data_IF_597896384099
#
_entry.id   IF_597896384099
#
_cell.length_a   1.000
_cell.length_b   1.000
_cell.length_c   1.000
_cell.angle_alpha   90.00
_cell.angle_beta   90.00
_cell.angle_gamma   90.00
#
_symmetry.space_group_name_H-M   'P 1'
#
loop_
_entity.id
_entity.type
_entity.pdbx_description
1 polymer ?
#
# COMPACT_ATOMS: atom_id res chain seq x y z
N UNK A 1 1.76 -6.13 15.39
CA UNK A 1 1.18 -5.04 16.10
C UNK A 1 0.14 -4.41 15.25
N UNK A 2 -1.04 -4.73 15.09
CA UNK A 2 -2.29 -4.71 14.68
C UNK A 2 -2.76 -3.23 15.44
N UNK A 3 -2.25 -2.22 14.85
CA UNK A 3 -2.50 -0.69 15.08
C UNK A 3 -4.16 -0.54 14.56
N UNK A 4 -5.37 -0.32 15.54
CA UNK A 4 -6.27 -0.06 15.17
C UNK A 4 -7.66 -0.81 14.35
N UNK A 5 -7.25 -2.33 14.97
CA UNK A 5 -9.11 -2.24 15.15
C UNK A 5 -9.40 -1.61 15.79
N UNK A 6 -10.86 -0.70 15.66
CA UNK A 6 -11.62 -0.22 16.16
C UNK A 6 -12.23 1.41 14.92
N UNK A 7 -12.08 1.60 14.61
CA UNK A 7 -11.81 3.25 13.49
C UNK A 7 -12.41 2.58 12.49
N UNK A 8 -13.95 2.59 12.21
CA UNK A 8 -14.28 2.67 10.81
C UNK A 8 -15.42 1.65 10.56
N UNK A 9 -15.57 0.63 11.52
CA UNK A 9 -16.71 -0.41 11.01
C UNK A 9 -18.19 0.21 10.41
N UNK A 10 -18.72 1.54 10.56
CA UNK A 10 -19.73 2.06 10.59
C UNK A 10 -19.78 3.06 9.56
N UNK A 11 -18.82 4.08 8.86
CA UNK A 11 -19.49 4.93 8.08
C UNK A 11 -19.03 5.01 6.42
N UNK A 12 -18.43 4.09 6.05
CA UNK A 12 -18.35 4.49 4.73
C UNK A 12 -18.59 3.02 3.66
N UNK A 13 -19.61 1.94 4.57
CA UNK A 13 -20.17 1.00 3.30
C UNK A 13 -21.21 0.82 3.39
N UNK A 14 -22.61 1.54 3.09
CA UNK A 14 -24.00 1.15 2.03
C UNK A 14 -24.18 1.01 1.02
N UNK A 15 -23.18 1.57 0.13
CA UNK A 15 -23.79 1.84 -1.23
C UNK A 15 -22.85 1.13 -2.45
N UNK A 16 -21.62 0.96 -1.54
CA UNK A 16 -21.01 0.10 -3.45
C UNK A 16 -20.76 -1.40 -3.29
N UNK A 17 -22.14 -1.94 -2.78
CA UNK A 17 -22.01 -3.28 -2.50
C UNK A 17 -23.22 -3.73 -3.10
N UNK A 18 -23.51 -4.32 -4.35
CA UNK A 18 -24.31 -4.68 -4.87
C UNK A 18 -24.15 -5.98 -6.10
N UNK A 19 -22.60 -5.55 -6.16
CA UNK A 19 -21.86 -6.45 -7.65
C UNK A 19 -21.27 -7.53 -6.19
N UNK A 20 -20.65 -7.38 -5.33
CA UNK A 20 -19.89 -8.30 -4.22
C UNK A 20 -20.76 -9.06 -2.70
N UNK A 21 -21.69 -8.29 -2.46
CA UNK A 21 -22.60 -9.06 -1.44
C UNK A 21 -23.11 -10.74 -2.08
N UNK A 22 -23.52 -11.08 -2.95
CA UNK A 22 -23.86 -12.35 -2.81
C UNK A 22 -22.91 -13.52 -3.09
N UNK A 23 -21.67 -13.11 -2.66
CA UNK A 23 -20.70 -14.21 -2.29
C UNK A 23 -20.15 -14.17 -0.87
N UNK A 24 -20.75 -13.24 -0.51
CA UNK A 24 -19.54 -12.90 1.18
C UNK A 24 -20.66 -13.54 2.46
N UNK A 25 -21.98 -12.92 2.37
CA UNK A 25 -23.24 -13.54 3.29
C UNK A 25 -22.89 -14.85 3.94
N UNK A 26 -22.48 -16.02 3.22
CA UNK A 26 -22.34 -17.31 3.35
C UNK A 26 -20.87 -16.93 3.96
N UNK A 27 -19.69 -16.41 3.58
CA UNK A 27 -18.31 -16.25 5.05
C UNK A 27 -18.50 -16.29 5.91
N UNK A 28 -18.96 -15.78 6.67
CA UNK A 28 -19.29 -15.88 8.39
C UNK A 28 -18.43 -17.21 9.35
N UNK A 29 -18.64 -18.32 8.57
CA UNK A 29 -17.91 -19.02 9.05
C UNK A 29 -17.26 -19.81 8.34
N UNK A 30 -16.55 -19.03 7.45
CA UNK A 30 -15.63 -19.66 6.85
C UNK A 30 -14.33 -18.27 6.17
N UNK A 31 -14.46 -17.42 7.06
CA UNK A 31 -13.23 -16.43 6.70
C UNK A 31 -11.81 -16.68 6.78
N UNK A 32 -11.22 -17.10 5.59
CA UNK A 32 -9.81 -17.33 5.38
C UNK A 32 -9.02 -15.90 4.75
N UNK A 33 -8.12 -15.36 6.04
CA UNK A 33 -7.70 -14.23 5.69
C UNK A 33 -6.81 -14.20 4.67
N UNK A 34 -5.90 -15.14 3.74
CA UNK A 34 -5.16 -15.45 2.98
C UNK A 34 -5.96 -14.86 1.89
N UNK A 35 -7.35 -14.90 1.29
CA UNK A 35 -8.23 -15.29 0.69
C UNK A 35 -9.70 -13.70 0.79
N UNK A 36 -9.91 -13.30 2.52
CA UNK A 36 -10.65 -12.59 2.35
C UNK A 36 -9.71 -10.93 3.09
N UNK A 37 -8.92 -10.46 2.46
CA UNK A 37 -8.54 -9.50 2.75
C UNK A 37 -8.45 -8.29 1.90
N UNK A 38 -7.92 -7.03 2.17
CA UNK A 38 -7.84 -5.90 1.36
C UNK A 38 -7.17 -6.15 0.20
N UNK A 39 -6.09 -6.83 -0.23
CA UNK A 39 -5.46 -6.84 -1.35
C UNK A 39 -6.16 -8.10 -1.93
N UNK A 40 -6.93 -8.57 -1.43
CA UNK A 40 -7.66 -9.62 -2.60
C UNK A 40 -9.02 -8.51 -3.04
N UNK A 41 -9.35 -8.09 -2.31
CA UNK A 41 -10.80 -7.30 -2.31
C UNK A 41 -10.50 -6.50 -3.55
N UNK A 42 -8.95 -5.53 -2.91
CA UNK A 42 -8.77 -4.20 -4.34
C UNK A 42 -8.34 -5.45 -5.80
N UNK A 43 -7.73 -6.28 -5.88
CA UNK A 43 -7.18 -6.83 -7.17
C UNK A 43 -8.76 -6.78 -7.83
N UNK A 44 -9.61 -8.24 -6.74
CA UNK A 44 -10.94 -8.83 -7.55
C UNK A 44 -11.70 -7.52 -7.91
N UNK A 45 -12.14 -6.05 -7.35
CA UNK A 45 -12.22 -4.98 -7.49
C UNK A 45 -11.81 -3.85 -8.80
N UNK A 46 -10.55 -3.98 -8.79
CA UNK A 46 -10.16 -3.94 -10.11
C UNK A 46 -10.14 -4.51 -11.42
N UNK A 47 -10.11 -5.85 -11.44
CA UNK A 47 -10.49 -7.08 -12.22
C UNK A 47 -11.92 -6.51 -12.85
N UNK A 48 -13.27 -6.85 -11.81
CA UNK A 48 -14.39 -6.25 -12.71
C UNK A 48 -14.20 -5.07 -13.21
N UNK A 49 -13.42 -3.98 -12.61
CA UNK A 49 -13.49 -2.72 -13.57
C UNK A 49 -12.99 -2.79 -14.77
N UNK A 50 -11.52 -3.43 -14.77
CA UNK A 50 -11.06 -4.01 -16.23
C UNK A 50 -12.06 -4.63 -17.27
N UNK A 51 -12.80 -5.77 -16.84
CA UNK A 51 -13.24 -6.42 -17.48
C UNK A 51 -14.93 -5.87 -17.71
N UNK A 52 -15.46 -4.96 -17.37
CA UNK A 52 -16.49 -4.00 -17.99
C UNK A 52 -16.09 -2.85 -19.30
N UNK A 53 -14.93 -2.66 -18.65
CA UNK A 53 -14.23 -1.69 -19.80
C UNK A 53 -13.42 -2.60 -20.80
N UNK A 54 -13.67 -4.08 -20.94
CA UNK A 54 -13.22 -4.83 -22.08
C UNK A 54 -11.58 -4.86 -22.00
N UNK A 55 -10.72 -4.72 -20.91
CA UNK A 55 -9.81 -4.58 -20.69
C UNK A 55 -8.91 -5.93 -20.00
N UNK A 56 -7.46 -6.20 -20.39
CA UNK A 56 -7.05 -7.48 -19.83
C UNK A 56 -7.19 -7.16 -18.37
N UNK A 57 -7.33 -8.37 -17.56
CA UNK A 57 -7.42 -8.11 -16.11
C UNK A 57 -5.98 -9.01 -15.64
N UNK A 58 -5.62 -8.25 -14.35
CA UNK A 58 -4.29 -8.43 -13.82
C UNK A 58 -3.98 -9.19 -12.90
N UNK A 59 -2.71 -10.16 -12.87
CA UNK A 59 -2.96 -11.24 -11.85
C UNK A 59 -2.23 -10.64 -10.58
N UNK A 60 -2.03 -11.17 -10.17
CA UNK A 60 -1.22 -10.91 -8.22
C UNK A 60 0.17 -10.11 -8.27
N UNK A 61 1.35 -10.82 -9.38
CA UNK A 61 2.33 -10.35 -9.69
C UNK A 61 2.27 -8.73 -10.48
N UNK A 62 1.04 -8.59 -11.11
CA UNK A 62 1.36 -7.06 -11.81
C UNK A 62 0.53 -6.25 -11.33
N UNK A 63 -0.07 -6.43 -10.24
CA UNK A 63 -0.83 -5.60 -9.93
C UNK A 63 -0.33 -5.34 -8.13
N UNK A 64 0.79 -6.17 -8.31
CA UNK A 64 1.64 -6.10 -6.84
C UNK A 64 2.92 -4.97 -6.98
N UNK A 65 3.56 -5.19 -8.76
CA UNK A 65 4.42 -4.25 -8.53
C UNK A 65 3.94 -2.79 -9.19
N UNK A 66 2.41 -3.04 -9.63
CA UNK A 66 2.09 -1.38 -10.36
C UNK A 66 1.27 -0.77 -9.18
N UNK A 67 1.29 -0.98 -8.01
CA UNK A 67 0.14 -0.47 -7.61
C UNK A 67 0.52 -0.80 -5.75
N UNK A 68 1.13 -2.05 -5.27
CA UNK A 68 1.56 -2.71 -4.00
C UNK A 68 2.86 -1.78 -4.02
N UNK A 69 3.54 -2.55 -4.25
CA UNK A 69 5.35 -1.88 -4.10
C UNK A 69 5.78 -0.55 -4.11
N UNK A 70 5.17 0.51 -5.01
CA UNK A 70 5.65 1.90 -5.25
C UNK A 70 4.71 2.74 -3.46
N UNK A 71 3.51 2.27 -3.35
CA UNK A 71 3.00 2.76 -2.46
C UNK A 71 3.73 2.13 -0.65
N UNK A 72 4.06 0.48 -0.70
CA UNK A 72 4.97 0.06 0.67
C UNK A 72 6.09 0.96 0.17
N UNK A 73 7.10 1.31 -0.47
CA UNK A 73 8.04 1.55 -0.41
C UNK A 73 7.92 3.03 -0.18
N UNK A 74 7.29 4.14 -0.56
CA UNK A 74 6.85 5.21 -0.33
C UNK A 74 6.19 5.43 1.61
N UNK A 75 5.37 3.90 1.85
CA UNK A 75 5.58 3.89 3.29
C UNK A 75 6.58 3.44 4.32
N UNK A 76 7.33 2.93 4.09
CA UNK A 76 8.64 2.54 4.47
C UNK A 76 9.53 3.96 4.68
N UNK A 77 9.73 4.77 3.73
CA UNK A 77 10.36 6.04 3.88
C UNK A 77 9.56 6.18 5.11
N UNK A 78 8.51 6.95 4.92
CA UNK A 78 7.69 7.24 6.12
C UNK A 78 7.81 6.37 7.53
N UNK A 79 8.13 5.33 7.68
CA UNK A 79 8.14 4.35 8.80
C UNK A 79 9.74 4.72 9.57
N UNK A 80 10.80 4.35 8.43
CA UNK A 80 12.18 4.67 9.09
C UNK A 80 12.07 6.05 9.59
N UNK A 81 11.55 7.37 8.90
CA UNK A 81 12.01 8.83 9.65
C UNK A 81 10.99 8.69 10.77
N UNK A 82 9.49 8.46 11.02
CA UNK A 82 9.02 8.37 11.91
C UNK A 82 9.98 7.93 13.61
N UNK A 83 10.25 5.94 13.33
CA UNK A 83 10.95 5.62 14.15
C UNK A 83 12.22 6.52 14.35
N UNK A 84 13.15 6.97 13.58
CA UNK A 84 14.37 7.33 14.22
C UNK A 84 14.21 8.87 14.87
N UNK A 85 13.39 10.07 14.40
CA UNK A 85 12.69 11.40 14.88
C UNK A 85 11.76 10.56 16.43
N UNK A 86 11.38 9.31 16.60
CA UNK A 86 10.43 8.89 17.98
C UNK A 86 12.08 8.21 18.95
N UNK A 87 12.97 8.39 18.40
CA UNK A 87 14.02 7.60 19.09
C UNK A 87 14.88 8.81 19.11
N UNK A 88 15.51 9.93 18.58
CA UNK A 88 16.54 10.53 18.89
C UNK A 88 15.45 12.46 18.73
N UNK A 89 14.70 12.33 18.58
CA UNK A 89 13.99 13.80 18.68
C UNK A 89 13.93 14.14 17.33
N UNK A 90 15.13 13.47 16.15
CA UNK A 90 15.13 14.03 14.90
C UNK A 90 15.68 13.14 13.81
N UNK A 91 15.45 13.13 12.49
CA UNK A 91 16.17 12.57 11.71
C UNK A 91 16.90 13.29 10.32
N UNK A 92 18.23 12.86 10.68
CA UNK A 92 19.57 13.82 9.48
C UNK A 92 19.42 12.70 8.75
N UNK A 93 19.25 13.08 6.97
CA UNK A 93 19.81 12.57 6.27
C UNK A 93 21.67 13.09 5.52
N UNK A 94 22.30 12.18 5.18
CA UNK A 94 23.42 12.49 4.46
C UNK A 94 23.56 13.10 3.40
N UNK A 95 23.74 14.18 3.00
CA UNK A 95 23.61 14.64 1.61
C UNK A 95 25.33 14.02 0.69
N UNK A 96 25.35 13.69 -0.29
CA UNK A 96 26.08 12.79 -0.93
C UNK A 96 26.57 14.25 -1.13
N UNK A 97 28.28 14.27 -0.99
CA UNK A 97 28.95 15.60 -0.84
C UNK A 97 28.67 15.91 -2.29
N UNK A 98 28.73 17.16 -3.18
CA UNK A 98 29.04 16.94 -4.60
C UNK A 98 30.55 16.91 -4.83
N UNK A 99 31.01 16.15 -4.93
CA UNK A 99 32.66 15.91 -5.44
C UNK A 99 33.44 16.83 -6.53
N UNK A 100 33.02 18.41 -6.20
CA UNK A 100 33.89 19.25 -6.72
C UNK A 100 35.13 19.38 -6.91
N UNK A 101 35.64 19.01 -8.06
CA UNK A 101 37.06 19.63 -8.47
C UNK A 101 38.15 20.19 -7.37
N UNK A 102 39.24 19.18 -7.31
CA UNK A 102 40.49 19.22 -7.07
C UNK A 102 40.97 20.87 -7.90
N UNK A 103 40.91 22.16 -6.94
CA UNK A 103 41.88 23.35 -7.51
C UNK A 103 43.67 23.18 -6.96
N UNK A 104 44.04 22.51 -7.77
CA UNK A 104 45.75 22.79 -7.99
C UNK A 104 45.77 24.75 -8.39
N UNK A 105 46.30 24.63 -6.63
CA UNK A 105 47.13 26.26 -7.06
C UNK A 105 48.38 25.81 -6.45
N UNK A 106 48.92 26.10 -7.53
CA UNK A 106 50.72 26.54 -6.81
C UNK A 106 51.37 28.02 -6.99
N UNK A 107 51.82 28.32 -5.73
CA UNK A 107 52.78 29.50 -6.19
C UNK A 107 53.86 28.82 -4.69
#
# INVERSE_FOLDING_TARGET
MCYKYTIKYTIVMPKLCFCCFETYFSLFNRYEECFHNCYTYALTFINCVLSAQKQQQMNKNEFTEKFVIPQTRKASKYITIYKEICKNGFYVVDHPAQKGSTSANAV
#
